data_IF_836430742860
#
_entry.id   IF_836430742860
#
_cell.length_a   1.000
_cell.length_b   1.000
_cell.length_c   1.000
_cell.angle_alpha   90.00
_cell.angle_beta   90.00
_cell.angle_gamma   90.00
#
_symmetry.space_group_name_H-M   'P 1'
#
loop_
_entity.id
_entity.type
_entity.pdbx_description
1 polymer ?
#
# COMPACT_ATOMS: atom_id res chain seq x y z
N UNK A 1 16.81 0.62 -1.25
CA UNK A 1 17.14 1.26 -2.70
C UNK A 1 18.24 2.30 -2.25
N UNK A 2 17.31 3.38 -1.75
CA UNK A 2 18.30 4.52 -1.52
C UNK A 2 19.27 4.53 -0.90
N UNK A 3 19.56 3.84 0.21
CA UNK A 3 20.83 3.75 1.20
C UNK A 3 21.77 3.28 0.73
N UNK A 4 21.34 1.76 -0.77
CA UNK A 4 22.63 1.09 -1.15
C UNK A 4 23.39 2.20 -2.36
N UNK A 5 22.31 3.00 -2.46
CA UNK A 5 22.92 4.56 -3.52
C UNK A 5 23.44 5.33 -2.56
N UNK A 6 23.44 5.25 -1.40
CA UNK A 6 24.07 6.28 -0.81
C UNK A 6 25.61 5.39 -0.37
N UNK A 7 25.77 4.21 -1.27
CA UNK A 7 26.85 3.55 -0.13
C UNK A 7 26.96 2.49 0.76
N UNK A 8 25.61 3.04 1.33
CA UNK A 8 25.18 2.33 2.51
C UNK A 8 24.78 0.68 3.20
N UNK A 9 25.39 -0.68 3.66
CA UNK A 9 25.44 -1.72 4.07
C UNK A 9 23.36 -1.85 4.28
N UNK A 10 22.63 -2.20 4.09
CA UNK A 10 21.07 -2.64 4.38
C UNK A 10 20.88 -4.05 4.16
N UNK A 11 19.89 -4.61 4.71
CA UNK A 11 18.93 -5.48 4.58
C UNK A 11 17.71 -5.38 4.74
N UNK A 12 16.33 -6.20 3.99
CA UNK A 12 15.35 -6.57 3.90
C UNK A 12 14.84 -7.54 4.38
N UNK A 13 13.68 -8.11 5.21
CA UNK A 13 13.42 -9.05 5.02
C UNK A 13 12.35 -9.13 3.58
N UNK A 14 12.33 -10.46 3.08
CA UNK A 14 11.38 -10.20 1.66
C UNK A 14 10.31 -10.43 1.99
N UNK A 15 9.89 -9.69 0.87
CA UNK A 15 8.28 -9.67 0.87
C UNK A 15 7.08 -10.86 1.06
N UNK A 16 5.94 -10.31 2.26
CA UNK A 16 5.42 -10.91 1.93
C UNK A 16 5.73 -12.23 3.63
N UNK A 17 7.20 -11.60 4.19
CA UNK A 17 7.53 -12.23 5.21
C UNK A 17 7.82 -11.33 6.55
N UNK A 18 6.86 -10.90 6.73
CA UNK A 18 6.63 -9.57 7.61
C UNK A 18 5.88 -10.21 9.02
N UNK A 19 5.69 -11.53 9.32
CA UNK A 19 5.19 -12.60 10.22
C UNK A 19 6.94 -12.68 11.40
N UNK A 20 7.07 -13.00 12.40
CA UNK A 20 8.25 -12.94 13.58
C UNK A 20 8.68 -14.18 12.85
N UNK A 21 8.24 -15.57 12.37
CA UNK A 21 8.62 -16.38 11.32
C UNK A 21 9.69 -15.90 10.40
N UNK A 22 9.05 -14.61 9.57
CA UNK A 22 9.31 -14.57 8.65
C UNK A 22 10.57 -13.69 8.69
N UNK A 23 10.81 -12.36 9.92
CA UNK A 23 11.66 -11.69 10.38
C UNK A 23 12.73 -12.33 10.90
N UNK A 24 12.36 -13.08 12.01
CA UNK A 24 13.79 -13.99 12.53
C UNK A 24 15.04 -14.31 11.76
N UNK A 25 14.20 -15.27 10.51
CA UNK A 25 15.22 -15.74 9.73
C UNK A 25 16.09 -14.61 9.17
N UNK A 26 15.59 -13.74 8.58
CA UNK A 26 15.87 -12.47 7.89
C UNK A 26 17.27 -11.91 8.88
N UNK A 27 17.09 -11.37 9.59
CA UNK A 27 18.27 -11.32 11.02
C UNK A 27 19.27 -11.95 10.67
N UNK A 28 18.99 -13.54 11.41
CA UNK A 28 20.32 -14.86 11.26
C UNK A 28 20.52 -14.66 9.96
N UNK A 29 19.90 -14.77 8.90
CA UNK A 29 20.87 -14.66 7.86
C UNK A 29 21.80 -13.89 7.31
N UNK A 30 22.09 -12.35 7.95
CA UNK A 30 22.76 -11.34 8.11
C UNK A 30 23.68 -11.20 9.37
N UNK A 31 23.32 -12.06 10.34
CA UNK A 31 24.34 -12.05 11.41
C UNK A 31 25.49 -13.04 11.35
N UNK A 32 26.62 -12.75 12.06
CA UNK A 32 27.78 -13.84 12.08
C UNK A 32 27.24 -14.95 13.09
N UNK A 33 28.33 -15.79 13.47
CA UNK A 33 27.96 -16.80 14.27
C UNK A 33 27.59 -16.24 15.75
N UNK A 34 28.22 -15.26 16.53
CA UNK A 34 28.75 -14.09 17.12
C UNK A 34 26.61 -12.97 17.48
N UNK A 35 26.40 -13.45 16.48
CA UNK A 35 24.98 -12.38 16.30
C UNK A 35 25.13 -11.10 16.35
N UNK A 36 26.45 -10.73 15.38
CA UNK A 36 26.84 -9.38 15.24
C UNK A 36 26.32 -9.22 13.87
N UNK A 37 26.38 -8.02 13.56
CA UNK A 37 25.75 -7.61 12.46
C UNK A 37 26.83 -6.56 11.81
N UNK A 38 27.20 -6.93 10.46
CA UNK A 38 28.34 -5.93 9.45
C UNK A 38 27.25 -5.56 8.45
N UNK A 39 26.14 -4.80 9.04
CA UNK A 39 25.28 -3.56 8.49
C UNK A 39 25.14 -2.18 8.98
N UNK A 40 24.86 -1.18 8.71
CA UNK A 40 24.54 -0.05 8.85
C UNK A 40 23.03 0.27 9.06
N UNK A 41 22.24 -0.61 8.23
CA UNK A 41 20.73 -0.42 8.54
C UNK A 41 19.86 -1.99 8.23
N UNK A 42 18.78 -1.57 8.87
CA UNK A 42 17.52 -2.88 8.99
C UNK A 42 16.48 -2.21 8.49
N UNK A 43 16.16 -2.68 7.56
CA UNK A 43 14.56 -2.00 6.93
C UNK A 43 13.48 -3.44 6.92
N UNK A 44 12.38 -3.64 8.04
CA UNK A 44 11.64 -4.53 8.45
C UNK A 44 10.13 -4.15 8.04
N UNK A 45 10.18 -4.82 7.03
CA UNK A 45 8.31 -4.96 7.31
C UNK A 45 7.62 -5.87 8.42
N UNK A 46 6.76 -5.06 9.05
CA UNK A 46 6.12 -6.26 9.78
C UNK A 46 4.91 -5.91 10.14
N UNK A 47 3.91 -6.91 10.00
CA UNK A 47 2.47 -7.29 10.03
C UNK A 47 2.43 -6.32 11.35
N UNK A 48 1.39 -5.62 11.83
CA UNK A 48 0.59 -4.97 12.99
C UNK A 48 0.68 -5.44 13.65
N UNK A 49 -0.28 -6.86 13.98
CA UNK A 49 0.03 -7.84 14.88
C UNK A 49 0.83 -8.26 15.69
N UNK A 50 1.66 -8.46 14.72
CA UNK A 50 3.35 -9.18 14.88
C UNK A 50 4.14 -7.85 15.25
N UNK A 51 3.80 -6.80 15.55
CA UNK A 51 4.84 -5.49 15.47
C UNK A 51 4.55 -5.75 17.28
N UNK A 52 4.17 -6.16 18.21
CA UNK A 52 3.33 -5.90 19.70
C UNK A 52 4.68 -7.00 20.39
N UNK A 53 4.90 -8.34 19.54
CA UNK A 53 5.31 -9.11 20.07
C UNK A 53 7.53 -9.09 19.56
N UNK A 54 7.24 -8.04 17.88
CA UNK A 54 8.89 -8.67 17.36
C UNK A 54 9.69 -7.00 18.28
N UNK A 55 8.60 -6.19 18.70
CA UNK A 55 9.32 -5.06 19.27
C UNK A 55 9.99 -5.35 20.67
N UNK A 56 9.71 -6.38 21.33
CA UNK A 56 10.16 -7.33 22.81
C UNK A 56 11.58 -7.32 22.43
N UNK A 57 12.57 -7.55 21.22
CA UNK A 57 13.03 -8.11 20.54
C UNK A 57 14.19 -7.69 19.83
N UNK A 58 13.53 -6.45 19.19
CA UNK A 58 14.67 -5.20 18.84
C UNK A 58 13.97 -3.77 19.11
N UNK A 59 14.88 -2.86 19.18
CA UNK A 59 14.78 -0.96 19.19
C UNK A 59 14.57 -1.11 17.36
N UNK A 60 14.01 -0.11 17.38
CA UNK A 60 14.22 0.81 15.58
C UNK A 60 14.49 2.13 16.20
N UNK A 61 15.14 2.73 14.93
CA UNK A 61 15.48 4.42 14.89
C UNK A 61 14.36 5.00 14.63
N UNK A 62 13.54 4.33 13.53
CA UNK A 62 12.30 4.82 13.35
C UNK A 62 10.99 4.00 12.45
N UNK A 63 10.00 3.87 13.38
CA UNK A 63 8.56 2.90 12.81
C UNK A 63 7.97 4.12 11.86
N UNK A 64 7.72 3.48 10.87
CA UNK A 64 6.74 4.01 10.37
C UNK A 64 5.40 3.45 9.89
N UNK A 65 4.11 3.90 10.22
CA UNK A 65 2.67 3.61 9.98
C UNK A 65 2.64 4.59 9.04
N UNK A 66 1.86 3.97 7.61
CA UNK A 66 1.55 4.81 6.45
C UNK A 66 -0.63 4.81 6.29
N UNK A 67 -0.73 4.26 7.07
CA UNK A 67 -2.37 4.27 7.23
C UNK A 67 -2.72 2.89 7.86
N UNK A 68 -3.81 2.96 8.19
CA UNK A 68 -4.90 1.89 8.86
C UNK A 68 -6.47 1.29 8.61
N UNK A 69 -6.36 0.90 7.45
CA UNK A 69 -7.37 0.41 7.03
C UNK A 69 -7.83 -1.19 7.57
N UNK A 70 -9.38 -1.34 7.49
CA UNK A 70 -9.72 -2.47 7.57
C UNK A 70 -9.02 -3.17 6.42
N UNK A 71 -8.59 -4.68 6.78
CA UNK A 71 -7.82 -5.71 5.86
C UNK A 71 -8.86 -7.02 6.86
N UNK A 72 -8.72 -8.24 6.34
CA UNK A 72 -9.81 -9.55 6.38
C UNK A 72 -10.13 -9.34 7.94
N UNK A 73 -11.45 -9.31 7.96
CA UNK A 73 -11.97 -9.29 9.38
C UNK A 73 -11.93 -10.47 10.02
N UNK A 74 -11.88 -11.53 9.30
CA UNK A 74 -11.58 -12.76 9.84
C UNK A 74 -10.00 -13.23 10.37
N UNK A 75 -9.08 -12.34 9.73
CA UNK A 75 -7.77 -12.04 10.30
C UNK A 75 -7.58 -11.48 11.96
N UNK A 76 -8.06 -10.38 11.57
CA UNK A 76 -7.31 -9.20 12.41
C UNK A 76 -8.42 -8.32 13.39
N UNK A 77 -9.84 -8.91 12.76
CA UNK A 77 -10.77 -7.52 13.90
C UNK A 77 -11.07 -6.51 13.35
N UNK A 78 -11.47 -5.50 14.44
CA UNK A 78 -11.87 -4.36 13.85
C UNK A 78 -10.24 -3.21 14.08
N UNK A 79 -11.14 -2.38 13.44
CA UNK A 79 -9.37 -1.22 13.07
C UNK A 79 -8.83 -1.12 14.28
N UNK A 80 -9.98 -0.71 15.38
CA UNK A 80 -9.40 -0.63 16.91
C UNK A 80 -8.41 -1.71 17.30
N UNK A 81 -8.55 -3.30 16.89
CA UNK A 81 -6.96 -3.82 17.59
C UNK A 81 -6.03 -3.37 17.14
N UNK A 82 -6.54 -3.49 15.58
CA UNK A 82 -4.84 -3.30 15.13
C UNK A 82 -4.34 -2.05 15.52
N UNK A 83 -4.89 -0.51 15.34
CA UNK A 83 -4.05 0.54 16.44
C UNK A 83 -3.46 0.28 17.46
N UNK A 84 -4.28 -0.77 18.18
CA UNK A 84 -3.83 -1.19 19.79
C UNK A 84 -3.07 -1.97 19.72
N UNK A 85 -2.48 -2.43 18.61
CA UNK A 85 -1.11 -3.70 18.56
C UNK A 85 -0.41 -2.88 17.72
N UNK A 86 -0.17 -1.97 17.16
CA UNK A 86 0.43 -0.73 17.06
C UNK A 86 1.39 0.01 18.00
N UNK A 87 0.12 0.72 18.97
CA UNK A 87 0.09 1.68 19.82
C UNK A 87 1.24 0.46 21.13
N UNK A 88 0.64 -0.74 21.04
CA UNK A 88 1.33 -1.61 22.23
C UNK A 88 3.35 -1.57 21.64
N UNK A 89 3.35 -1.51 20.14
CA UNK A 89 4.64 -1.86 19.74
C UNK A 89 5.21 -0.49 19.76
N UNK A 90 4.92 0.49 19.61
CA UNK A 90 5.79 2.11 19.79
C UNK A 90 5.95 2.33 21.17
N UNK A 91 5.19 1.62 22.15
CA UNK A 91 5.78 1.74 23.43
C UNK A 91 6.86 0.86 23.76
N UNK A 92 6.58 -0.20 23.32
CA UNK A 92 8.19 -1.15 23.62
C UNK A 92 9.18 -0.23 23.10
N UNK A 93 9.19 0.51 22.31
CA UNK A 93 10.50 1.28 21.43
C UNK A 93 10.50 2.61 21.70
N UNK A 94 10.60 3.09 22.89
CA UNK A 94 10.24 4.64 23.21
C UNK A 94 11.30 5.63 22.48
N UNK A 95 12.54 5.07 22.22
CA UNK A 95 13.29 5.84 21.55
C UNK A 95 13.03 6.19 19.96
N UNK A 96 12.31 5.20 19.60
CA UNK A 96 11.84 5.23 17.77
C UNK A 96 10.93 6.53 17.67
N UNK A 97 11.35 6.77 16.69
CA UNK A 97 10.68 8.21 15.95
C UNK A 97 9.53 7.57 14.79
N UNK A 98 8.42 7.70 15.35
CA UNK A 98 7.26 7.82 14.45
C UNK A 98 6.79 8.74 13.30
N UNK A 99 6.87 8.19 12.50
CA UNK A 99 6.47 8.41 10.95
C UNK A 99 5.48 8.09 10.87
N UNK A 100 4.07 8.90 10.81
CA UNK A 100 2.75 9.12 10.66
C UNK A 100 2.23 9.65 9.47
N UNK A 101 1.19 9.07 8.80
CA UNK A 101 0.12 9.81 7.35
C UNK A 101 -0.84 10.73 8.53
N UNK A 102 -0.65 12.04 8.43
CA UNK A 102 -1.37 13.42 9.00
C UNK A 102 -2.91 12.88 8.10
N UNK A 103 -3.28 12.60 7.25
CA UNK A 103 -4.39 12.52 6.31
C UNK A 103 -5.05 11.11 7.01
N UNK A 104 -4.54 10.23 7.69
CA UNK A 104 -5.20 9.64 8.58
C UNK A 104 -5.89 9.55 9.80
N UNK A 105 -7.08 9.86 10.15
CA UNK A 105 -7.04 9.97 11.22
C UNK A 105 -7.37 8.98 12.21
N UNK A 106 -6.78 7.34 11.89
CA UNK A 106 -6.49 6.75 12.69
C UNK A 106 -5.11 6.32 12.94
N UNK A 107 -4.37 6.63 12.27
CA UNK A 107 -2.48 6.14 12.36
C UNK A 107 -2.45 7.40 12.87
N UNK A 108 -2.98 8.65 12.71
CA UNK A 108 -2.27 10.10 13.18
C UNK A 108 -2.89 10.02 14.36
N UNK A 109 -3.82 8.92 15.20
CA UNK A 109 -4.12 9.32 16.57
C UNK A 109 -2.90 8.69 17.45
N UNK A 110 -2.11 7.85 16.73
CA UNK A 110 -0.92 7.57 17.83
C UNK A 110 -0.02 8.46 18.19
N UNK A 111 -0.14 9.36 17.47
CA UNK A 111 0.95 11.33 18.01
C UNK A 111 0.07 11.63 19.55
N UNK A 112 -1.05 11.32 19.95
CA UNK A 112 -1.55 11.43 21.09
C UNK A 112 -0.94 10.33 21.97
N UNK A 113 -0.12 9.60 21.85
CA UNK A 113 0.31 8.53 22.97
C UNK A 113 2.09 8.90 22.76
N UNK A 114 2.27 8.84 21.75
CA UNK A 114 4.01 9.67 21.49
C UNK A 114 4.51 10.79 20.97
N UNK A 115 5.45 11.81 21.67
CA UNK A 115 5.54 13.10 21.14
C UNK A 115 7.07 13.49 20.32
N UNK A 116 7.32 11.93 20.16
CA UNK A 116 8.30 12.08 19.29
C UNK A 116 7.75 11.15 18.01
N UNK A 117 7.66 12.47 17.17
CA UNK A 117 6.96 11.39 15.84
C UNK A 117 7.14 12.78 14.65
N UNK A 118 7.13 12.34 13.56
CA UNK A 118 6.95 13.56 12.20
C UNK A 118 5.80 12.79 11.28
N UNK A 119 5.84 13.67 10.74
CA UNK A 119 4.20 13.40 9.59
C UNK A 119 4.60 13.54 8.37
N UNK A 120 3.95 12.70 7.66
CA UNK A 120 3.32 13.41 5.99
C UNK A 120 2.21 13.26 5.57
N UNK A 121 2.15 14.09 4.36
CA UNK A 121 0.87 13.97 4.00
C UNK A 121 0.33 14.37 2.54
N UNK A 122 -1.24 14.81 2.01
CA UNK A 122 -1.09 15.53 0.73
C UNK A 122 -1.88 16.82 1.33
N UNK A 123 -1.45 18.28 0.47
CA UNK A 123 -2.21 19.10 0.51
C UNK A 123 -3.28 19.50 -0.44
N UNK A 124 -2.76 18.56 -1.76
CA UNK A 124 -4.22 18.69 -2.66
C UNK A 124 -5.65 18.08 -2.62
N UNK A 125 -6.43 18.39 -2.69
CA UNK A 125 -7.64 18.17 -2.71
C UNK A 125 -8.11 17.28 -3.89
N UNK A 126 -7.80 15.65 -4.22
CA UNK A 126 -7.64 15.03 -5.29
C UNK A 126 -9.54 14.37 -5.17
N UNK A 127 -9.89 13.99 -4.47
CA UNK A 127 -11.67 13.62 -3.94
C UNK A 127 -12.07 11.95 -4.88
N UNK A 128 -10.75 11.42 -5.06
CA UNK A 128 -10.53 10.11 -5.62
C UNK A 128 -11.44 8.97 -5.05
N UNK A 129 -12.41 9.35 -4.22
CA UNK A 129 -13.66 8.55 -3.60
C UNK A 129 -13.50 7.52 -2.84
N UNK A 130 -13.86 6.41 -2.70
CA UNK A 130 -13.91 5.40 -1.47
C UNK A 130 -14.62 5.41 -0.54
N UNK A 131 -15.08 4.76 -0.01
CA UNK A 131 -15.91 4.58 1.64
C UNK A 131 -15.04 4.31 2.98
N UNK A 132 -14.49 5.61 3.55
CA UNK A 132 -13.22 5.41 4.93
C UNK A 132 -14.42 4.67 5.69
N UNK A 133 -12.88 3.87 6.58
CA UNK A 133 -13.28 3.22 7.50
C UNK A 133 -13.62 3.79 8.72
N UNK A 134 -13.19 4.93 8.69
CA UNK A 134 -13.35 5.74 9.94
C UNK A 134 -14.16 7.31 9.59
N UNK A 135 -15.23 7.37 9.93
CA UNK A 135 -16.09 8.70 9.88
C UNK A 135 -16.43 9.23 10.97
N UNK A 136 -15.98 8.37 12.19
CA UNK A 136 -15.73 8.79 13.78
C UNK A 136 -14.11 9.50 14.11
N UNK A 137 -14.84 9.91 15.34
CA UNK A 137 -13.20 10.61 16.08
C UNK A 137 -12.35 9.46 16.84
N UNK A 138 -10.88 8.78 16.76
CA UNK A 138 -10.72 7.83 16.92
C UNK A 138 -10.41 8.34 18.46
N UNK A 139 -10.75 9.71 19.39
CA UNK A 139 -10.10 9.86 20.46
C UNK A 139 -11.66 9.97 21.08
N UNK A 140 -12.54 10.42 20.39
CA UNK A 140 -14.34 10.90 21.24
C UNK A 140 -15.28 10.20 20.94
N UNK A 141 -15.30 9.77 19.13
CA UNK A 141 -16.12 8.80 18.90
C UNK A 141 -17.29 9.57 17.99
N UNK A 142 -17.09 11.38 17.96
CA UNK A 142 -17.53 12.05 17.66
C UNK A 142 -17.34 11.93 15.87
N UNK A 143 -18.59 12.37 14.99
CA UNK A 143 -18.28 12.45 13.80
C UNK A 143 -17.29 13.83 13.38
N UNK A 144 -16.44 13.19 12.79
CA UNK A 144 -15.24 13.75 11.59
C UNK A 144 -15.78 14.28 10.72
N UNK A 145 -15.58 15.74 10.42
CA UNK A 145 -15.63 16.87 9.20
C UNK A 145 -14.61 17.11 8.65
N UNK A 146 -15.04 16.45 7.26
CA UNK A 146 -13.80 17.11 6.14
C UNK A 146 -13.51 18.08 5.16
N UNK A 147 -12.70 18.91 5.46
CA UNK A 147 -13.20 20.18 4.27
C UNK A 147 -12.67 19.53 2.88
N UNK A 148 -11.83 18.64 2.85
CA UNK A 148 -10.58 17.60 1.80
C UNK A 148 -10.94 16.46 1.68
N UNK A 149 -11.13 15.33 0.64
CA UNK A 149 -11.00 14.31 1.08
C UNK A 149 -9.99 13.63 -0.68
N UNK A 150 -8.75 12.94 -0.36
CA UNK A 150 -7.84 12.44 -0.97
C UNK A 150 -8.07 11.13 -1.43
N UNK A 151 -8.69 10.54 -0.68
CA UNK A 151 -9.55 8.66 -0.95
C UNK A 151 -9.93 8.32 0.43
N UNK A 152 -10.78 7.29 0.49
CA UNK A 152 -11.73 7.17 1.39
C UNK A 152 -11.21 7.47 2.96
N UNK A 153 -11.20 7.39 3.77
CA UNK A 153 -10.77 8.21 5.25
C UNK A 153 -9.75 9.15 5.36
N UNK A 154 -8.87 9.19 4.12
CA UNK A 154 -7.32 10.06 3.94
C UNK A 154 -7.94 11.49 3.96
N UNK A 155 -7.53 12.71 4.32
CA UNK A 155 -7.88 14.12 3.72
C UNK A 155 -7.49 15.28 5.19
N UNK A 156 -8.12 16.13 5.34
CA UNK A 156 -8.04 17.38 5.72
C UNK A 156 -9.50 17.03 6.57
N UNK A 157 -9.31 16.70 8.02
CA UNK A 157 -10.66 16.47 9.06
C UNK A 157 -9.68 17.14 10.18
N UNK A 158 -11.22 17.41 11.23
CA UNK A 158 -11.39 17.98 11.93
C UNK A 158 -12.75 17.39 13.03
N UNK A 159 -12.51 17.42 14.30
CA UNK A 159 -13.35 17.30 15.31
C UNK A 159 -14.25 18.00 15.86
N UNK A 160 -15.28 19.10 16.10
CA UNK A 160 -16.02 19.84 16.27
C UNK A 160 -15.61 19.62 18.35
N UNK A 161 -15.97 18.45 18.45
CA UNK A 161 -15.87 18.23 20.09
C UNK A 161 -14.96 18.08 21.02
N UNK A 162 -13.94 17.47 20.26
CA UNK A 162 -12.61 17.57 21.04
C UNK A 162 -11.12 18.15 20.11
N UNK A 163 -11.22 19.10 19.29
CA UNK A 163 -10.58 19.50 18.49
C UNK A 163 -9.46 18.64 17.96
N UNK A 164 -9.85 17.40 17.73
CA UNK A 164 -8.59 16.45 17.46
C UNK A 164 -8.85 16.49 15.59
N UNK A 165 -7.76 16.87 14.76
CA UNK A 165 -7.45 17.77 13.55
C UNK A 165 -6.40 17.01 13.05
N UNK A 166 -6.07 16.88 11.52
CA UNK A 166 -5.45 17.04 11.00
C UNK A 166 -3.88 18.14 11.27
N UNK A 167 -2.80 18.21 10.91
CA UNK A 167 -1.84 19.09 11.20
C UNK A 167 -1.19 19.40 9.72
N UNK A 168 -0.79 20.39 9.64
CA UNK A 168 0.43 20.04 8.76
C UNK A 168 1.38 19.18 8.37
N UNK A 169 1.98 18.49 7.63
CA UNK A 169 2.47 17.24 8.10
C UNK A 169 3.83 18.24 7.26
N UNK A 170 5.01 17.01 7.86
CA UNK A 170 6.50 17.98 7.94
C UNK A 170 7.22 17.47 6.47
N UNK A 171 6.62 16.07 5.67
CA UNK A 171 6.82 16.08 4.44
C UNK A 171 5.42 16.05 4.02
N UNK A 172 5.25 17.38 3.27
CA UNK A 172 3.89 17.36 2.87
C UNK A 172 3.56 17.41 1.14
N UNK A 173 2.95 16.88 0.01
CA UNK A 173 3.04 16.99 -1.26
C UNK A 173 2.06 18.36 -1.93
N UNK A 174 2.17 18.95 -2.18
CA UNK A 174 1.31 20.27 -2.30
C UNK A 174 1.17 20.03 -4.23
N UNK A 175 1.40 19.94 -4.72
CA UNK A 175 0.65 19.44 -6.21
C UNK A 175 1.35 17.99 -6.78
N UNK A 176 0.67 16.92 -7.00
CA UNK A 176 1.23 15.81 -7.94
C UNK A 176 -0.30 15.63 -9.08
N UNK A 177 0.78 15.03 -10.19
CA UNK A 177 0.25 14.76 -11.47
C UNK A 177 0.48 12.88 -11.74
N UNK A 178 -0.77 12.69 -11.61
CA UNK A 178 -1.01 11.43 -11.51
C UNK A 178 -0.88 10.74 -13.66
N UNK A 179 -0.07 10.08 -13.87
CA UNK A 179 0.00 10.10 -15.30
C UNK A 179 -0.30 8.63 -15.64
N UNK A 180 -1.25 8.04 -14.96
CA UNK A 180 -1.66 6.71 -15.12
C UNK A 180 -0.05 5.47 -15.33
N UNK A 181 0.18 4.85 -16.09
CA UNK A 181 0.87 3.89 -16.61
C UNK A 181 2.34 4.71 -16.55
N UNK A 182 2.13 5.95 -17.36
CA UNK A 182 3.45 6.62 -17.21
C UNK A 182 4.11 6.95 -16.10
N UNK A 183 3.68 6.81 -14.75
CA UNK A 183 3.91 7.35 -13.73
C UNK A 183 3.18 8.66 -12.91
N UNK A 184 3.92 8.64 -11.98
CA UNK A 184 3.65 10.13 -11.50
C UNK A 184 4.50 11.59 -11.02
N UNK A 185 4.07 12.21 -11.28
CA UNK A 185 5.30 13.54 -10.26
C UNK A 185 4.52 14.27 -9.03
N UNK A 186 5.70 14.28 -8.19
CA UNK A 186 4.99 14.60 -7.00
C UNK A 186 5.91 15.91 -6.25
N UNK A 187 5.16 17.23 -6.35
CA UNK A 187 6.39 18.47 -5.89
C UNK A 187 5.64 18.43 -4.15
N UNK A 188 6.74 17.99 -3.29
CA UNK A 188 6.88 18.24 -2.28
C UNK A 188 7.56 18.99 -1.30
N UNK A 189 6.97 19.90 -0.07
CA UNK A 189 8.30 20.35 0.93
C UNK A 189 8.45 19.05 1.77
N UNK A 190 9.68 19.56 2.23
CA UNK A 190 10.04 18.61 3.60
C UNK A 190 10.91 18.96 4.36
N UNK A 191 10.46 19.36 5.93
CA UNK A 191 11.35 19.70 6.45
C UNK A 191 11.41 21.26 6.40
N UNK A 192 11.01 21.89 5.46
CA UNK A 192 11.28 23.22 4.88
C UNK A 192 12.16 23.38 3.21
N UNK A 193 12.16 22.44 3.01
CA UNK A 193 12.91 22.29 1.62
C UNK A 193 12.22 21.83 0.40
N UNK A 194 12.05 22.53 -0.64
CA UNK A 194 10.97 21.81 -1.58
C UNK A 194 11.94 20.71 -2.39
N UNK A 195 11.03 19.80 -3.25
CA UNK A 195 11.69 18.69 -4.04
C UNK A 195 10.45 18.34 -5.16
N UNK A 196 11.15 17.37 -6.35
CA UNK A 196 9.97 16.63 -7.02
C UNK A 196 10.59 15.57 -6.92
N UNK A 197 9.92 14.83 -7.10
CA UNK A 197 9.90 13.03 -6.94
C UNK A 197 9.28 12.84 -8.65
N UNK A 198 9.90 12.40 -9.83
CA UNK A 198 9.14 11.61 -10.85
C UNK A 198 9.10 10.07 -10.53
N UNK A 199 7.97 9.74 -10.33
CA UNK A 199 8.18 8.09 -10.16
C UNK A 199 7.37 7.68 -10.96
N UNK A 200 8.29 6.26 -11.47
CA UNK A 200 8.28 5.33 -12.49
C UNK A 200 6.49 4.47 -12.16
N UNK A 201 5.73 4.78 -11.12
CA UNK A 201 4.91 3.89 -10.86
C UNK A 201 3.41 5.07 -10.95
N UNK A 202 2.62 4.62 -11.10
CA UNK A 202 0.98 5.60 -10.86
C UNK A 202 0.40 5.34 -9.53
N UNK A 203 -0.23 6.18 -9.56
CA UNK A 203 -1.76 5.86 -8.17
C UNK A 203 -1.13 6.29 -7.07
N UNK A 204 -1.93 7.14 -6.57
CA UNK A 204 -2.07 7.94 -5.32
C UNK A 204 -1.57 7.18 -4.13
N UNK A 205 -1.67 6.18 -3.82
CA UNK A 205 -0.88 4.92 -2.93
C UNK A 205 0.49 5.06 -2.74
N UNK A 206 0.87 4.98 -3.87
CA UNK A 206 2.65 5.09 -4.46
C UNK A 206 3.18 6.71 -3.94
N UNK A 207 2.59 7.78 -4.09
CA UNK A 207 2.56 9.29 -3.79
C UNK A 207 2.59 8.77 -2.55
N UNK A 208 1.69 8.67 -1.22
CA UNK A 208 2.04 8.54 0.08
C UNK A 208 3.19 7.41 0.55
N UNK A 209 3.09 6.52 -0.52
CA UNK A 209 4.44 5.67 0.23
C UNK A 209 5.83 6.50 -0.02
N UNK A 210 5.59 7.11 -0.91
CA UNK A 210 7.22 8.13 -1.63
C UNK A 210 7.29 8.64 -0.50
N UNK A 211 6.30 9.48 -0.16
CA UNK A 211 6.16 10.49 0.86
C UNK A 211 6.84 10.03 2.66
N UNK A 212 6.12 8.45 2.73
CA UNK A 212 6.77 8.23 4.32
C UNK A 212 8.10 7.26 4.10
N UNK A 213 9.18 7.37 2.80
CA UNK A 213 9.70 6.79 2.32
C UNK A 213 10.72 8.11 2.46
N UNK A 214 10.12 9.15 2.17
CA UNK A 214 11.07 10.66 2.21
C UNK A 214 11.52 10.51 3.89
N UNK A 215 10.17 10.80 4.72
CA UNK A 215 10.19 11.41 5.95
C UNK A 215 11.05 10.49 6.70
N UNK A 216 10.64 9.11 6.53
CA UNK A 216 11.57 8.16 7.47
C UNK A 216 13.39 8.25 7.13
N UNK A 217 13.64 8.31 5.67
CA UNK A 217 15.20 7.99 4.98
C UNK A 217 15.54 9.53 5.90
N UNK A 218 14.86 10.74 5.73
CA UNK A 218 15.58 12.04 6.44
C UNK A 218 15.74 11.64 8.29
N UNK A 219 14.81 11.30 8.64
CA UNK A 219 14.84 11.02 9.96
C UNK A 219 16.30 10.35 10.35
N UNK A 220 16.40 9.37 9.25
CA UNK A 220 17.86 8.50 9.33
C UNK A 220 18.70 8.81 9.04
N UNK A 221 19.01 10.13 8.96
CA UNK A 221 20.25 10.94 7.95
C UNK A 221 20.48 10.82 6.69
N UNK A 222 19.27 10.41 5.65
CA UNK A 222 19.57 10.34 4.61
C UNK A 222 19.07 11.59 3.85
N UNK A 223 20.23 12.47 3.08
CA UNK A 223 19.67 13.78 2.45
C UNK A 223 18.62 13.49 1.21
N UNK A 224 17.77 14.69 1.19
CA UNK A 224 16.84 14.89 0.12
C UNK A 224 17.31 13.93 -1.27
N UNK A 225 18.14 15.01 -1.52
CA UNK A 225 18.82 14.27 -2.92
C UNK A 225 18.78 13.20 -3.14
N UNK A 226 19.48 12.11 -2.48
CA UNK A 226 19.77 10.83 -2.73
C UNK A 226 18.13 10.14 -2.31
N UNK A 227 17.55 10.42 -1.49
CA UNK A 227 15.83 10.10 -1.33
C UNK A 227 15.23 9.81 -2.85
N UNK A 228 15.44 11.30 -2.98
CA UNK A 228 14.33 11.17 -4.32
C UNK A 228 14.84 10.93 -5.33
N UNK A 229 16.48 11.12 -6.02
CA UNK A 229 17.11 9.75 -6.69
C UNK A 229 16.35 8.26 -6.96
N UNK A 230 16.71 8.36 -5.19
CA UNK A 230 16.65 6.53 -5.17
C UNK A 230 15.02 6.07 -5.40
N UNK A 231 13.95 7.01 -5.34
CA UNK A 231 12.46 7.35 -5.45
C UNK A 231 12.34 7.23 -6.52
N UNK A 232 12.76 8.37 -7.96
CA UNK A 232 12.75 8.10 -9.00
C UNK A 232 13.21 6.97 -10.24
N UNK A 233 14.39 6.51 -9.30
CA UNK A 233 14.57 4.99 -10.34
C UNK A 233 13.80 3.76 -9.83
N UNK A 234 12.50 4.07 -8.85
CA UNK A 234 11.81 2.75 -8.20
C UNK A 234 11.29 2.17 -9.23
N UNK A 235 11.27 0.81 -9.98
CA UNK A 235 9.45 0.77 -10.92
C UNK A 235 9.05 -0.71 -9.82
N UNK A 236 7.77 -0.72 -10.71
CA UNK A 236 7.01 -1.78 -9.78
C UNK A 236 7.52 -2.85 -9.02
N UNK A 237 6.79 -3.12 -7.74
CA UNK A 237 7.12 -4.37 -7.13
C UNK A 237 5.94 -5.05 -7.20
N UNK A 238 6.22 -6.28 -6.84
CA UNK A 238 5.24 -7.25 -6.88
C UNK A 238 4.04 -7.11 -6.76
N UNK A 239 3.06 -7.33 -7.27
CA UNK A 239 1.33 -6.30 -7.39
C UNK A 239 1.27 -5.29 -7.57
N UNK A 240 2.03 -4.62 -7.38
CA UNK A 240 1.95 -3.14 -7.62
C UNK A 240 1.77 -2.28 -9.15
N UNK A 241 1.19 -3.18 -10.28
CA UNK A 241 0.96 -2.92 -11.18
C UNK A 241 2.23 -3.12 -12.32
N UNK A 242 2.56 -4.51 -11.69
CA UNK A 242 3.69 -5.39 -12.55
C UNK A 242 3.33 -5.65 -14.04
N UNK A 243 4.28 -5.00 -14.74
CA UNK A 243 3.60 -5.00 -16.61
C UNK A 243 4.44 -5.95 -17.11
N UNK A 244 3.92 -7.15 -17.58
CA UNK A 244 3.79 -7.88 -18.68
C UNK A 244 3.60 -7.79 -20.26
N UNK A 245 4.50 -7.57 -21.14
CA UNK A 245 3.70 -6.90 -22.26
C UNK A 245 3.04 -5.78 -22.22
N UNK A 246 1.80 -6.00 -23.11
CA UNK A 246 0.73 -5.39 -22.81
C UNK A 246 -0.41 -5.65 -21.82
N UNK A 247 0.23 -7.03 -20.72
CA UNK A 247 -0.56 -7.19 -19.32
C UNK A 247 -0.03 -6.18 -18.20
N UNK A 248 -1.37 -5.53 -17.72
CA UNK A 248 -0.73 -5.07 -16.30
C UNK A 248 -1.11 -6.18 -15.44
N UNK A 249 -0.50 -6.57 -14.10
CA UNK A 249 -1.11 -6.99 -12.84
C UNK A 249 -1.01 -6.41 -11.72
N UNK A 250 -2.18 -6.43 -11.15
CA UNK A 250 -2.37 -5.79 -9.83
C UNK A 250 -2.81 -6.46 -8.73
N UNK A 251 -2.34 -6.16 -7.25
CA UNK A 251 -3.13 -7.15 -6.42
C UNK A 251 -3.90 -6.49 -5.20
N UNK A 252 -5.08 -7.07 -5.21
CA UNK A 252 -5.98 -6.78 -4.43
C UNK A 252 -6.32 -7.61 -3.27
N UNK A 253 -6.79 -6.70 -1.86
CA UNK A 253 -7.07 -7.75 -0.80
C UNK A 253 -7.81 -7.28 0.22
N UNK A 254 -8.30 -5.74 -0.13
CA UNK A 254 -9.64 -5.38 0.60
C UNK A 254 -9.90 -4.53 -0.03
N UNK A 255 -11.24 -3.68 0.31
CA UNK A 255 -12.15 -2.71 -0.47
C UNK A 255 -11.24 -1.01 -0.78
N UNK A 256 -10.36 -0.90 0.54
CA UNK A 256 -9.87 0.50 -0.22
C UNK A 256 -8.75 0.05 -1.40
N UNK A 257 -8.19 -1.15 -0.80
CA UNK A 257 -6.76 -1.19 -2.13
C UNK A 257 -7.49 -1.48 -3.79
N UNK A 258 -8.92 -2.46 -3.64
CA UNK A 258 -9.33 -2.72 -4.77
C UNK A 258 -10.39 -1.06 -5.21
N UNK A 259 -10.77 -0.23 -4.60
CA UNK A 259 -11.09 1.11 -4.88
C UNK A 259 -9.84 1.82 -5.98
N UNK A 260 -9.27 1.63 -4.65
CA UNK A 260 -7.22 2.52 -5.02
C UNK A 260 -6.73 2.06 -6.65
N UNK A 261 -6.83 0.74 -6.83
CA UNK A 261 -6.80 -0.12 -7.98
C UNK A 261 -7.72 0.27 -9.03
N UNK A 262 -8.70 0.10 -8.77
CA UNK A 262 -9.73 0.97 -10.33
C UNK A 262 -9.57 2.25 -10.30
N UNK A 263 -9.39 3.53 -9.53
CA UNK A 263 -9.19 4.29 -9.99
C UNK A 263 -7.81 4.94 -10.65
N UNK A 264 -6.65 3.96 -9.66
CA UNK A 264 -5.81 4.12 -11.10
C UNK A 264 -5.77 3.79 -12.35
N UNK A 265 -6.21 2.26 -12.75
CA UNK A 265 -6.87 1.74 -14.05
C UNK A 265 -7.66 2.86 -15.11
N UNK A 266 -8.35 3.99 -14.15
CA UNK A 266 -9.32 4.77 -14.92
C UNK A 266 -8.34 5.59 -15.43
N UNK A 267 -7.19 6.00 -15.18
CA UNK A 267 -6.12 6.59 -15.93
C UNK A 267 -5.37 6.08 -16.70
N UNK A 268 -5.45 4.69 -17.07
CA UNK A 268 -4.93 3.79 -17.67
C UNK A 268 -5.96 3.75 -19.06
N UNK A 269 -4.79 3.03 -20.20
CA UNK A 269 -5.69 2.61 -21.20
C UNK A 269 -5.35 1.30 -21.57
N UNK A 270 -6.91 1.42 -20.55
CA UNK A 270 -7.82 -0.83 -20.66
C UNK A 270 -8.58 -0.81 -21.35
N UNK A 271 -8.32 -1.86 -22.46
CA UNK A 271 -9.51 -2.30 -23.11
C UNK A 271 -9.84 -3.94 -22.71
N UNK A 272 -9.23 -4.48 -22.17
CA UNK A 272 -9.65 -5.74 -21.35
C UNK A 272 -9.37 -5.55 -19.85
N UNK A 273 -10.28 -6.01 -19.03
CA UNK A 273 -10.35 -6.21 -17.94
C UNK A 273 -10.38 -7.59 -17.39
N UNK A 274 -9.65 -8.12 -16.48
CA UNK A 274 -9.74 -9.51 -15.81
C UNK A 274 -9.69 -9.59 -14.48
N UNK A 275 -10.93 -9.92 -13.67
CA UNK A 275 -11.12 -10.28 -12.10
C UNK A 275 -10.33 -11.96 -11.54
N UNK A 276 -9.98 -12.12 -10.70
CA UNK A 276 -9.46 -13.10 -10.37
C UNK A 276 -9.46 -12.89 -8.98
N UNK A 277 -10.68 -13.83 -8.39
CA UNK A 277 -10.94 -13.82 -7.12
C UNK A 277 -11.19 -14.77 -6.52
N UNK A 278 -9.45 -15.58 -5.50
CA UNK A 278 -9.65 -16.35 -4.90
C UNK A 278 -10.01 -16.26 -3.31
N UNK A 279 -10.18 -16.76 -2.13
CA UNK A 279 -11.03 -17.55 -1.21
C UNK A 279 -9.81 -18.28 -0.37
N UNK A 280 -8.62 -18.58 -0.78
CA UNK A 280 -7.81 -19.39 0.13
C UNK A 280 -7.36 -18.79 1.49
N UNK A 281 -6.39 -19.46 2.32
CA UNK A 281 -6.28 -19.18 3.34
C UNK A 281 -5.55 -17.83 3.56
N UNK A 282 -4.65 -17.77 2.66
CA UNK A 282 -3.88 -16.51 2.03
C UNK A 282 -4.37 -15.10 1.88
N UNK A 283 -5.72 -15.63 1.17
CA UNK A 283 -6.62 -14.57 0.81
C UNK A 283 -7.72 -13.91 1.76
N UNK A 284 -8.05 -14.74 2.75
CA UNK A 284 -9.10 -14.41 3.60
C UNK A 284 -10.24 -15.14 3.11
N UNK A 285 -11.06 -15.91 4.16
CA UNK A 285 -12.06 -16.46 3.69
C UNK A 285 -13.47 -15.56 3.49
N UNK A 286 -13.60 -14.74 3.78
CA UNK A 286 -14.27 -13.75 3.73
C UNK A 286 -14.52 -12.71 2.37
N UNK A 287 -14.72 -13.01 1.58
CA UNK A 287 -15.08 -11.91 -0.02
C UNK A 287 -16.07 -10.90 0.22
N UNK A 288 -16.51 -10.84 1.39
CA UNK A 288 -17.85 -10.00 1.26
C UNK A 288 -16.99 -8.60 0.63
N UNK A 289 -16.05 -8.18 1.50
CA UNK A 289 -15.33 -7.12 0.96
C UNK A 289 -15.22 -6.19 -0.35
N UNK A 290 -15.60 -7.30 -1.31
CA UNK A 290 -15.82 -6.93 -2.74
C UNK A 290 -17.54 -5.88 -2.74
N UNK A 291 -18.31 -6.24 -2.17
CA UNK A 291 -19.38 -5.73 -1.86
C UNK A 291 -18.81 -3.59 -1.70
N UNK A 292 -18.22 -3.80 -0.56
CA UNK A 292 -17.58 -2.41 -0.04
C UNK A 292 -16.77 -1.73 -0.64
N UNK A 293 -16.13 -2.39 -1.94
CA UNK A 293 -15.33 -1.48 -2.97
C UNK A 293 -16.11 -0.38 -4.31
N UNK A 294 -15.87 0.35 -4.18
CA UNK A 294 -16.09 1.21 -5.49
C UNK A 294 -15.61 0.70 -6.65
N UNK A 295 -16.59 0.62 -7.61
CA UNK A 295 -15.57 0.41 -8.98
C UNK A 295 -15.79 1.16 -10.30
N UNK A 296 -14.95 2.00 -10.56
CA UNK A 296 -15.10 3.07 -11.37
C UNK A 296 -14.12 2.21 -13.03
N UNK A 297 -14.88 1.87 -13.44
CA UNK A 297 -14.33 1.43 -15.13
C UNK A 297 -13.76 1.99 -15.82
N UNK A 298 -11.99 1.96 -16.56
CA UNK A 298 -11.38 2.77 -17.30
C UNK A 298 -12.37 3.09 -18.37
N UNK A 299 -12.44 4.06 -18.94
CA UNK A 299 -13.79 4.78 -20.48
C UNK A 299 -13.17 3.93 -21.39
N UNK A 300 -12.07 3.15 -21.87
CA UNK A 300 -11.73 2.61 -22.68
C UNK A 300 -12.42 0.93 -22.51
N UNK A 301 -12.94 0.42 -21.94
CA UNK A 301 -12.56 -0.92 -21.35
C UNK A 301 -13.90 -1.51 -22.04
N UNK A 302 -13.88 -2.24 -22.96
CA UNK A 302 -14.44 -3.16 -23.79
C UNK A 302 -15.13 -4.34 -23.46
N UNK A 303 -14.00 -4.86 -22.86
CA UNK A 303 -14.22 -6.31 -22.27
C UNK A 303 -14.25 -6.43 -20.82
N UNK A 304 -14.83 -7.19 -19.91
CA UNK A 304 -14.55 -7.09 -18.75
C UNK A 304 -14.76 -9.17 -18.47
N UNK A 305 -14.18 -9.67 -17.54
CA UNK A 305 -14.04 -10.94 -17.32
C UNK A 305 -13.83 -11.34 -16.03
N UNK A 306 -14.27 -12.17 -15.40
CA UNK A 306 -14.43 -12.73 -13.87
C UNK A 306 -13.47 -14.34 -13.98
N UNK A 307 -12.56 -14.67 -13.30
CA UNK A 307 -11.80 -16.07 -13.05
C UNK A 307 -11.04 -16.30 -11.65
N UNK A 308 -11.01 -17.27 -11.35
CA UNK A 308 -10.50 -17.64 -10.52
C UNK A 308 -12.35 -18.65 -9.62
N UNK A 309 -11.87 -19.41 -7.79
CA UNK A 309 -12.49 -19.81 -7.30
C UNK A 309 -13.48 -19.23 -7.23
N UNK A 310 -13.68 -17.99 -6.94
CA UNK A 310 -15.02 -17.14 -6.80
C UNK A 310 -15.40 -16.17 -7.90
N UNK A 311 -15.19 -16.76 -8.77
CA UNK A 311 -15.43 -16.08 -10.28
C UNK A 311 -16.90 -15.93 -10.43
N UNK A 312 -18.08 -16.48 -9.49
CA UNK A 312 -19.59 -16.52 -10.04
C UNK A 312 -19.55 -15.30 -8.91
N UNK A 313 -18.92 -15.09 -7.56
CA UNK A 313 -19.63 -14.17 -7.13
C UNK A 313 -19.52 -12.82 -7.28
N UNK A 314 -17.55 -12.85 -8.03
CA UNK A 314 -16.91 -11.43 -9.01
C UNK A 314 -17.67 -11.01 -10.14
N UNK A 315 -18.77 -11.70 -10.87
CA UNK A 315 -19.52 -11.97 -11.89
C UNK A 315 -20.69 -11.44 -11.31
N UNK A 316 -21.12 -11.86 -10.26
CA UNK A 316 -22.52 -11.24 -9.29
C UNK A 316 -22.16 -9.76 -9.20
N UNK A 317 -21.16 -9.60 -8.65
CA UNK A 317 -20.86 -8.05 -8.50
C UNK A 317 -20.33 -7.41 -8.82
N UNK A 318 -20.53 -7.23 -9.92
CA UNK A 318 -20.40 -6.57 -11.51
C UNK A 318 -21.47 -6.30 -12.25
N UNK A 319 -22.04 -7.52 -12.31
CA UNK A 319 -23.97 -7.21 -12.67
C UNK A 319 -24.75 -6.20 -11.89
N UNK A 320 -24.25 -5.97 -10.39
CA UNK A 320 -24.99 -5.60 -9.70
C UNK A 320 -24.34 -3.96 -9.95
N UNK A 321 -23.47 -3.73 -10.15
CA UNK A 321 -22.60 -2.47 -11.05
C UNK A 321 -22.67 -2.02 -12.24
N UNK A 322 -23.61 -2.82 -13.34
CA UNK A 322 -24.16 -3.12 -14.34
C UNK A 322 -23.33 -3.10 -15.28
N UNK A 323 -22.32 -3.89 -15.24
CA UNK A 323 -21.24 -4.55 -16.02
C UNK A 323 -21.51 -6.02 -16.37
N UNK A 324 -21.29 -5.97 -17.73
CA UNK A 324 -21.36 -7.56 -18.64
C UNK A 324 -20.27 -8.34 -18.66
N UNK A 325 -20.05 -9.35 -17.63
CA UNK A 325 -19.26 -9.82 -17.35
C UNK A 325 -18.90 -11.23 -18.13
N UNK A 326 -18.17 -11.68 -19.23
CA UNK A 326 -17.77 -13.66 -19.27
C UNK A 326 -17.12 -13.92 -18.16
N UNK A 327 -17.35 -15.46 -17.63
CA UNK A 327 -17.04 -16.15 -16.63
C UNK A 327 -15.46 -17.13 -17.50
N UNK A 328 -14.44 -17.07 -16.86
CA UNK A 328 -13.68 -17.78 -18.10
C UNK A 328 -13.32 -19.45 -17.22
N UNK A 329 -13.85 -20.39 -18.26
CA UNK A 329 -14.08 -21.49 -17.88
C UNK A 329 -12.45 -22.18 -17.73
N UNK A 330 -11.36 -21.97 -17.55
CA UNK A 330 -9.83 -22.08 -17.56
C UNK A 330 -9.05 -21.42 -18.09
N UNK A 331 -8.03 -21.89 -17.53
CA UNK A 331 -6.18 -21.50 -17.55
C UNK A 331 -5.94 -21.14 -18.73
N UNK A 332 -6.15 -21.73 -20.05
CA UNK A 332 -5.69 -21.99 -21.43
C UNK A 332 -6.65 -20.90 -21.59
N UNK A 333 -7.63 -20.76 -21.57
CA UNK A 333 -8.58 -19.43 -22.16
C UNK A 333 -8.02 -17.71 -21.09
N UNK A 334 -8.16 -17.89 -20.43
CA UNK A 334 -7.28 -16.91 -19.19
C UNK A 334 -5.95 -16.21 -20.04
N UNK A 335 -5.05 -17.32 -20.01
CA UNK A 335 -3.61 -16.83 -20.72
C UNK A 335 -4.12 -15.79 -22.03
N UNK A 336 -4.89 -16.82 -23.01
CA UNK A 336 -5.05 -16.11 -23.91
C UNK A 336 -5.94 -14.97 -24.00
N UNK A 337 -6.44 -14.39 -23.06
CA UNK A 337 -7.19 -13.48 -23.36
C UNK A 337 -6.39 -12.41 -22.20
N UNK A 338 -5.31 -12.75 -21.12
CA UNK A 338 -4.26 -12.04 -20.49
C UNK A 338 -3.12 -11.46 -21.25
N UNK A 339 -3.05 -12.25 -22.43
CA UNK A 339 -1.74 -11.72 -23.44
C UNK A 339 -2.93 -10.71 -24.31
N UNK A 340 -3.35 -10.31 -24.57
CA UNK A 340 -3.66 -9.04 -25.48
C UNK A 340 -3.22 -7.96 -24.57
N UNK A 341 -3.37 -6.75 -25.97
CA UNK A 341 -2.78 -5.38 -25.24
C UNK A 341 -4.03 -4.65 -24.70
N UNK A 342 -3.25 -4.00 -24.34
CA UNK A 342 -3.94 -3.26 -23.01
C UNK A 342 -4.91 -3.67 -22.45
N UNK A 343 -4.59 -4.78 -21.78
CA UNK A 343 -5.00 -5.67 -20.65
C UNK A 343 -4.67 -5.71 -19.36
N UNK A 344 -5.81 -5.75 -18.43
CA UNK A 344 -5.79 -5.51 -16.60
C UNK A 344 -5.87 -6.85 -16.31
N UNK A 345 -5.29 -7.03 -15.36
CA UNK A 345 -5.69 -8.31 -14.46
C UNK A 345 -5.91 -8.06 -13.02
N UNK A 346 -6.77 -7.80 -12.41
CA UNK A 346 -7.33 -7.26 -11.08
C UNK A 346 -6.87 -8.76 -9.72
N UNK A 347 -6.11 -9.43 -9.34
CA UNK A 347 -6.14 -9.96 -8.85
C UNK A 347 -6.03 -10.34 -7.45
N UNK A 348 -6.62 -11.17 -6.18
CA UNK A 348 -5.93 -11.93 -4.87
C UNK A 348 -4.50 -12.11 -4.74
N UNK A 349 -4.28 -12.45 -3.81
CA UNK A 349 -2.85 -12.84 -3.25
C UNK A 349 -2.29 -14.43 -3.91
N UNK A 350 -3.46 -15.16 -3.98
CA UNK A 350 -3.21 -16.55 -4.07
C UNK A 350 -3.64 -16.85 -5.82
N UNK A 351 -4.09 -16.03 -5.97
CA UNK A 351 -4.09 -15.63 -7.33
C UNK A 351 -3.00 -15.28 -8.58
N UNK A 352 -2.88 -14.05 -7.92
CA UNK A 352 -1.48 -13.69 -8.48
C UNK A 352 0.07 -14.73 -8.69
N UNK A 353 -0.18 -15.11 -7.01
CA UNK A 353 1.10 -16.09 -6.80
C UNK A 353 0.91 -17.42 -8.05
N UNK A 354 -0.72 -17.88 -8.35
CA UNK A 354 -0.49 -18.68 -9.21
C UNK A 354 0.03 -18.59 -10.62
N UNK A 355 -0.34 -17.31 -11.42
CA UNK A 355 -0.53 -16.59 -12.42
C UNK A 355 0.63 -15.97 -12.61
N UNK A 356 1.71 -15.58 -12.01
CA UNK A 356 2.67 -14.60 -12.40
C UNK A 356 3.88 -15.35 -12.81
N UNK A 357 4.33 -16.77 -12.20
CA UNK A 357 5.17 -17.53 -12.65
C UNK A 357 5.28 -17.63 -14.01
N UNK A 358 4.03 -17.54 -15.03
CA UNK A 358 3.77 -18.17 -16.48
C UNK A 358 3.90 -16.71 -17.13
N UNK A 359 3.53 -15.33 -16.63
CA UNK A 359 4.38 -14.24 -17.44
C UNK A 359 5.73 -14.01 -16.96
N UNK A 360 5.93 -14.25 -15.79
CA UNK A 360 7.81 -13.71 -15.27
C UNK A 360 8.72 -14.93 -16.54
N UNK A 361 8.37 -16.10 -16.32
CA UNK A 361 8.59 -16.91 -17.21
C UNK A 361 8.99 -16.76 -18.70
N UNK A 362 7.38 -15.77 -19.32
CA UNK A 362 8.03 -15.79 -21.10
C UNK A 362 8.23 -14.83 -21.00
N UNK A 363 8.00 -13.39 -20.11
CA UNK A 363 8.80 -12.30 -20.12
C UNK A 363 10.18 -12.25 -19.83
N UNK A 364 11.02 -13.40 -19.61
CA UNK A 364 12.13 -13.00 -18.72
C UNK A 364 12.12 -12.26 -17.74
N UNK A 365 11.35 -12.09 -16.47
CA UNK A 365 11.47 -11.12 -15.52
C UNK A 365 11.83 -12.15 -14.23
N UNK A 366 12.69 -11.70 -13.26
CA UNK A 366 12.96 -12.47 -12.12
C UNK A 366 11.42 -12.78 -11.52
N UNK A 367 12.07 -13.77 -10.97
CA UNK A 367 10.92 -15.07 -10.37
C UNK A 367 10.99 -13.80 -8.82
N UNK A 368 9.97 -14.27 -8.15
CA UNK A 368 9.46 -13.35 -6.76
C UNK A 368 10.47 -13.27 -5.88
N UNK A 369 11.43 -14.77 -5.85
CA UNK A 369 11.82 -15.06 -4.33
C UNK A 369 13.26 -15.26 -4.87
N UNK A 370 13.42 -14.60 -5.81
CA UNK A 370 15.10 -14.50 -6.25
C UNK A 370 15.75 -13.20 -6.26
#
# INVERSE_FOLDING_TARGET
TARRKAGKTCFLNRSGANLITGITPAFLMNCDLRGRFNLEYAVVECDENALKKASLYFNADCLVVTNVFRDQLDRYGEVSSTLAAIAAGARNMPNAKLVLNADDPVSFSLSKQCVNFASFGIDKNLNLGGKGESEFCPVCREKLEYSSRTYCQLGNYACKKCGYRRIKPDVCAEEIFLNGENGSFVFFSSFGREAMIKMNVGGIYNAYNALAAVCALQIVGVNIETAVASLSSFGGVFGRAETFGGTQMLLVKNPAGFTQTMNYLSSCDVENLIFVLNDNDADGKDISWIWDAEIDFPKNTKNVYAFGIRSGDMALRLKYAGVECEVIGGYNRFFELAERDKTAVVATYTAMMALRPYFAQKYNKKEFWK
#
